data_IF_822370800587
#
_entry.id   IF_822370800587
#
_cell.length_a   1.000
_cell.length_b   1.000
_cell.length_c   1.000
_cell.angle_alpha   90.00
_cell.angle_beta   90.00
_cell.angle_gamma   90.00
#
_symmetry.space_group_name_H-M   'P 1'
#
loop_
_entity.id
_entity.type
_entity.pdbx_description
1 polymer ?
#
# COMPACT_ATOMS: atom_id res chain seq x y z
N UNK A 1 -12.13 -10.68 15.04
CA UNK A 1 -11.36 -11.04 14.20
C UNK A 1 -10.36 -9.69 14.11
N UNK A 2 -9.28 -9.61 14.31
CA UNK A 2 -8.40 -9.01 14.40
C UNK A 2 -7.11 -8.59 12.84
N UNK A 3 -8.40 -8.23 11.96
CA UNK A 3 -7.35 -8.04 10.77
C UNK A 3 -6.15 -6.40 11.44
N UNK A 4 -4.94 -6.86 11.01
CA UNK A 4 -4.15 -5.55 10.93
C UNK A 4 -3.63 -5.72 10.13
N UNK A 5 -3.97 -4.66 8.74
CA UNK A 5 -3.45 -4.46 7.69
C UNK A 5 -1.73 -4.06 7.89
N UNK A 6 -1.74 -3.26 8.88
CA UNK A 6 -0.47 -2.42 9.36
C UNK A 6 0.53 -3.45 9.37
N UNK A 7 0.20 -4.92 10.17
CA UNK A 7 1.02 -5.85 10.81
C UNK A 7 1.64 -6.55 8.91
N UNK A 8 1.08 -6.55 8.31
CA UNK A 8 1.08 -7.31 7.21
C UNK A 8 1.73 -6.25 5.93
N UNK A 9 1.45 -4.90 6.42
CA UNK A 9 2.41 -3.73 5.73
C UNK A 9 3.51 -3.66 6.09
N UNK A 10 3.90 -3.83 7.56
CA UNK A 10 5.22 -4.01 8.52
C UNK A 10 5.99 -5.19 7.84
N UNK A 11 5.38 -5.97 7.63
CA UNK A 11 6.11 -7.30 6.92
C UNK A 11 6.60 -7.61 5.83
N UNK A 12 6.05 -6.71 5.21
CA UNK A 12 6.60 -6.48 3.48
C UNK A 12 8.17 -6.82 3.75
N UNK A 13 8.68 -7.82 2.45
CA UNK A 13 10.26 -7.78 2.49
C UNK A 13 10.59 -6.95 0.91
N UNK A 14 10.86 -5.47 1.75
CA UNK A 14 11.18 -4.60 0.42
C UNK A 14 12.40 -4.96 -0.32
N UNK A 15 13.20 -5.15 0.15
CA UNK A 15 14.43 -4.80 -0.66
C UNK A 15 14.57 -6.72 -1.38
N UNK A 16 13.86 -7.76 -1.41
CA UNK A 16 13.81 -8.92 -2.46
C UNK A 16 12.92 -8.56 -3.00
N UNK A 17 11.71 -7.83 -2.75
CA UNK A 17 10.90 -7.18 -3.60
C UNK A 17 11.40 -6.41 -4.68
N UNK A 18 11.99 -5.57 -4.83
CA UNK A 18 12.98 -4.69 -5.65
C UNK A 18 13.98 -5.41 -6.32
N UNK A 19 14.56 -6.37 -5.62
CA UNK A 19 15.58 -7.24 -6.15
C UNK A 19 15.12 -8.52 -7.21
N UNK A 20 14.01 -8.36 -7.15
CA UNK A 20 12.70 -9.60 -8.03
C UNK A 20 12.62 -8.63 -8.97
N UNK A 21 12.19 -7.41 -9.02
CA UNK A 21 11.51 -6.28 -10.08
C UNK A 21 12.35 -6.26 -11.23
N UNK A 22 12.31 -7.12 -12.32
CA UNK A 22 12.81 -6.66 -13.79
C UNK A 22 12.49 -5.19 -14.24
N UNK A 23 11.81 -4.62 -13.72
CA UNK A 23 11.53 -2.99 -13.57
C UNK A 23 12.40 -2.01 -13.40
N UNK A 24 13.42 -2.62 -12.51
CA UNK A 24 14.37 -2.11 -11.75
C UNK A 24 15.57 -1.89 -12.74
N UNK A 25 15.72 -0.18 -12.59
CA UNK A 25 16.59 0.46 -13.44
C UNK A 25 18.37 -0.36 -13.26
N UNK A 26 18.82 -0.71 -14.33
CA UNK A 26 20.41 -2.09 -14.28
C UNK A 26 21.46 -0.96 -13.73
N UNK A 27 21.15 0.04 -13.24
CA UNK A 27 22.42 1.05 -12.12
C UNK A 27 22.01 0.14 -10.35
N UNK A 28 21.00 -0.42 -10.23
CA UNK A 28 20.41 -0.83 -8.54
C UNK A 28 21.37 -2.45 -8.95
N UNK A 29 21.73 -3.14 -9.84
CA UNK A 29 22.01 -4.71 -10.18
C UNK A 29 23.77 -4.44 -10.14
N UNK A 30 23.95 -3.27 -10.67
CA UNK A 30 25.59 -3.27 -10.97
C UNK A 30 26.30 -2.65 -9.08
N UNK A 31 25.52 -2.11 -8.16
CA UNK A 31 26.22 -1.49 -7.01
C UNK A 31 26.34 -2.91 -6.34
N UNK A 32 25.18 -3.60 -6.45
CA UNK A 32 24.59 -5.00 -5.91
C UNK A 32 26.22 -6.13 -6.10
N UNK A 33 26.62 -6.03 -7.55
CA UNK A 33 27.17 -6.98 -8.60
C UNK A 33 28.85 -6.49 -8.99
N UNK A 34 28.61 -4.92 -8.92
CA UNK A 34 30.17 -5.18 -9.87
C UNK A 34 31.12 -4.07 -9.16
N UNK A 35 31.58 -4.59 -7.88
CA UNK A 35 32.99 -3.72 -7.64
C UNK A 35 34.28 -4.80 -6.93
N UNK A 36 34.18 -6.32 -7.34
CA UNK A 36 35.36 -7.06 -7.60
C UNK A 36 35.88 -7.75 -6.24
N UNK A 37 35.62 -9.14 -6.50
CA UNK A 37 36.29 -9.98 -5.64
C UNK A 37 35.07 -10.93 -4.36
N UNK A 38 34.71 -12.45 -4.59
CA UNK A 38 33.95 -13.29 -3.77
C UNK A 38 32.47 -13.40 -3.25
N UNK A 39 31.69 -13.46 -3.89
CA UNK A 39 30.31 -14.01 -3.65
C UNK A 39 30.47 -15.00 -2.60
N UNK A 40 30.94 -14.38 -1.02
CA UNK A 40 30.63 -14.67 0.60
C UNK A 40 30.85 -12.89 1.12
N UNK A 41 29.77 -12.82 1.96
CA UNK A 41 29.54 -11.88 3.02
C UNK A 41 28.89 -10.66 2.76
N UNK A 42 27.67 -10.39 3.18
CA UNK A 42 27.21 -8.86 3.88
C UNK A 42 26.63 -8.26 2.44
N UNK A 43 25.45 -8.78 2.34
CA UNK A 43 24.36 -7.36 2.34
C UNK A 43 23.77 -6.67 3.10
N UNK A 44 24.36 -5.75 4.01
CA UNK A 44 23.74 -5.83 5.20
C UNK A 44 23.33 -4.52 5.02
N UNK A 45 22.49 -4.36 4.34
CA UNK A 45 20.77 -3.68 4.31
C UNK A 45 19.45 -4.20 4.75
N UNK A 46 19.10 -2.92 5.21
CA UNK A 46 17.56 -3.62 5.61
C UNK A 46 16.60 -2.19 4.99
N UNK A 47 15.45 -2.72 4.72
CA UNK A 47 14.58 -1.45 4.46
C UNK A 47 12.95 -2.44 5.37
N UNK A 48 13.54 -1.36 6.38
CA UNK A 48 11.75 -1.12 6.71
C UNK A 48 10.64 -0.50 6.78
N UNK A 49 9.51 -1.07 7.12
CA UNK A 49 8.05 0.07 7.30
C UNK A 49 7.80 0.29 8.42
N UNK A 50 7.68 1.79 8.53
CA UNK A 50 7.56 2.10 10.23
C UNK A 50 6.44 2.55 9.84
N UNK A 51 6.07 3.85 11.11
CA UNK A 51 4.90 4.97 11.17
C UNK A 51 3.86 4.49 10.34
N UNK A 52 3.37 3.35 10.18
CA UNK A 52 2.09 3.40 9.07
C UNK A 52 0.78 3.74 9.56
N UNK A 53 0.00 4.43 9.10
CA UNK A 53 -1.34 5.17 8.93
C UNK A 53 -1.90 4.85 7.70
N UNK A 54 -3.78 4.39 8.77
CA UNK A 54 -4.65 4.25 7.50
C UNK A 54 -5.83 5.26 7.89
N UNK A 55 -6.24 5.86 7.03
CA UNK A 55 -7.46 6.55 6.86
C UNK A 55 -8.48 6.22 6.04
N UNK A 56 -9.44 5.37 6.45
CA UNK A 56 -10.57 4.92 6.00
C UNK A 56 -11.98 6.23 5.25
N UNK A 57 -11.50 6.70 3.93
CA UNK A 57 -12.31 7.39 3.67
C UNK A 57 -13.79 6.76 3.87
N UNK A 58 -14.78 7.77 3.23
CA UNK A 58 -16.16 7.50 3.19
C UNK A 58 -16.73 6.80 2.28
N UNK A 59 -17.14 5.85 2.07
CA UNK A 59 -17.80 4.68 1.23
C UNK A 59 -19.10 5.71 0.39
N UNK A 60 -18.59 5.81 -0.73
CA UNK A 60 -19.55 6.20 -1.67
C UNK A 60 -20.59 5.18 -2.66
N UNK A 61 -21.74 5.18 -2.29
CA UNK A 61 -22.59 4.54 -3.08
C UNK A 61 -23.08 5.18 -4.82
N UNK A 62 -23.33 4.08 -5.41
CA UNK A 62 -23.67 4.50 -6.61
C UNK A 62 -25.14 3.46 -6.79
N UNK A 63 -26.53 3.98 -6.70
CA UNK A 63 -27.63 3.67 -6.61
C UNK A 63 -28.05 4.23 -8.11
N UNK A 64 -28.66 2.89 -8.83
CA UNK A 64 -29.30 1.70 -8.20
C UNK A 64 -28.77 0.17 -8.20
N UNK A 65 -27.54 0.16 -8.70
CA UNK A 65 -26.52 -1.03 -8.51
C UNK A 65 -26.23 -1.92 -7.36
N UNK A 66 -26.52 -1.67 -6.04
CA UNK A 66 -25.83 -1.64 -5.04
C UNK A 66 -24.51 -1.85 -4.96
N UNK A 67 -23.56 -1.21 -5.66
CA UNK A 67 -22.31 -0.95 -6.12
C UNK A 67 -21.66 0.17 -5.05
N UNK A 68 -20.66 -0.09 -4.46
CA UNK A 68 -20.15 0.74 -3.48
C UNK A 68 -18.46 0.75 -3.85
N UNK A 69 -17.62 2.24 -3.58
CA UNK A 69 -16.72 2.41 -3.58
C UNK A 69 -16.04 2.82 -2.59
N UNK A 70 -14.88 2.55 -1.89
CA UNK A 70 -14.12 3.02 -1.02
C UNK A 70 -12.91 3.43 -1.26
N UNK A 71 -12.09 4.41 -0.86
CA UNK A 71 -10.49 5.12 -0.64
C UNK A 71 -10.48 5.10 0.41
N UNK A 72 -9.14 4.30 0.82
CA UNK A 72 -8.01 4.22 2.02
C UNK A 72 -6.90 5.17 1.57
N UNK A 73 -6.92 6.19 2.13
CA UNK A 73 -5.21 6.60 2.31
C UNK A 73 -4.44 5.89 3.14
N UNK A 74 -3.34 5.43 2.38
CA UNK A 74 -2.39 5.02 3.52
C UNK A 74 -1.03 5.70 3.30
N UNK A 75 -0.27 6.25 4.63
CA UNK A 75 1.25 6.77 4.68
C UNK A 75 1.64 5.60 5.51
N UNK A 76 2.93 5.60 5.07
CA UNK A 76 3.83 4.98 6.55
C UNK A 76 5.47 5.87 5.74
N UNK A 77 6.49 5.40 6.84
CA UNK A 77 7.91 5.65 6.51
C UNK A 77 8.72 4.17 5.78
N UNK A 78 9.86 4.47 4.93
CA UNK A 78 10.64 3.38 4.90
C UNK A 78 12.04 3.95 5.34
N UNK A 79 12.12 2.94 6.19
CA UNK A 79 13.92 3.37 7.15
C UNK A 79 14.25 2.41 6.55
N UNK A 80 15.45 2.64 5.42
CA UNK A 80 16.74 2.56 4.88
C UNK A 80 17.57 2.38 5.74
N UNK A 81 18.32 1.42 6.61
CA UNK A 81 19.84 0.94 6.83
C UNK A 81 20.74 0.25 5.72
N UNK A 82 22.05 1.17 5.40
CA UNK A 82 23.00 0.67 4.37
C UNK A 82 24.40 1.15 5.28
N UNK A 83 25.03 -0.39 5.35
CA UNK A 83 26.24 -0.52 5.77
C UNK A 83 27.21 0.61 5.50
N UNK A 84 27.12 0.73 4.33
CA UNK A 84 28.17 1.51 3.23
C UNK A 84 28.13 2.74 3.51
N UNK A 85 27.24 3.51 4.80
CA UNK A 85 26.57 4.54 4.86
C UNK A 85 26.79 4.71 6.56
N UNK A 86 27.72 3.92 6.84
CA UNK A 86 28.23 4.78 8.38
C UNK A 86 27.00 4.56 9.54
N UNK A 87 26.09 3.47 9.13
CA UNK A 87 24.91 3.26 9.74
C UNK A 87 23.47 4.30 9.87
N UNK A 88 24.21 5.71 8.64
CA UNK A 88 23.28 6.24 8.91
C UNK A 88 21.84 5.62 8.02
N UNK A 89 20.50 6.62 8.72
CA UNK A 89 19.32 5.92 8.36
C UNK A 89 18.68 6.78 7.39
N UNK A 90 18.74 6.13 5.75
CA UNK A 90 18.02 6.98 4.82
C UNK A 90 16.34 7.10 5.23
N UNK A 91 15.45 7.92 5.49
CA UNK A 91 14.28 7.83 5.24
C UNK A 91 13.46 8.29 4.26
N UNK A 92 12.22 7.73 3.68
CA UNK A 92 11.59 7.74 2.87
C UNK A 92 10.21 7.76 2.88
N UNK A 93 9.41 8.84 3.27
CA UNK A 93 7.91 9.15 3.48
C UNK A 93 7.18 8.42 2.22
N UNK A 94 6.27 7.80 2.01
CA UNK A 94 5.31 7.01 0.94
C UNK A 94 3.74 7.34 1.39
N UNK A 95 2.96 7.87 0.40
CA UNK A 95 1.35 7.86 0.42
C UNK A 95 1.10 7.51 -0.54
N UNK A 96 -0.28 7.02 -0.60
CA UNK A 96 -1.13 6.23 -1.48
C UNK A 96 -2.47 6.37 -1.13
N UNK A 97 -3.37 6.25 -2.25
CA UNK A 97 -4.82 5.87 -1.87
C UNK A 97 -5.05 4.55 -2.25
N UNK A 98 -5.70 3.61 -1.55
CA UNK A 98 -6.09 2.68 -2.16
C UNK A 98 -7.25 2.87 -2.71
N UNK A 99 -7.98 2.17 -3.55
CA UNK A 99 -9.45 2.47 -3.96
C UNK A 99 -10.05 1.04 -4.37
N UNK A 100 -10.96 1.05 -3.66
CA UNK A 100 -12.02 -0.38 -3.36
C UNK A 100 -13.47 -0.18 -4.20
N UNK A 101 -13.47 -1.63 -4.79
CA UNK A 101 -15.10 -1.45 -5.16
C UNK A 101 -15.70 -2.94 -4.69
N UNK A 102 -16.97 -2.72 -4.54
CA UNK A 102 -17.56 -3.78 -4.13
C UNK A 102 -19.30 -3.58 -4.20
N UNK A 103 -19.40 -5.25 -4.25
CA UNK A 103 -21.14 -5.18 -4.68
C UNK A 103 -21.72 -5.89 -3.56
N UNK A 104 -23.55 -5.85 -3.83
CA UNK A 104 -24.04 -7.48 -3.15
C UNK A 104 -24.21 -8.30 -4.60
N UNK A 105 -23.89 -9.53 -4.32
CA UNK A 105 -24.06 -10.64 -5.47
C UNK A 105 -25.08 -12.05 -4.54
N UNK A 106 -25.50 -12.47 -5.34
CA UNK A 106 -26.62 -13.27 -4.69
C UNK A 106 -25.61 -14.75 -4.86
N UNK A 107 -25.40 -15.74 -4.29
CA UNK A 107 -24.76 -16.71 -4.12
C UNK A 107 -25.99 -18.06 -5.51
N UNK A 108 -25.80 -18.86 -5.12
CA UNK A 108 -26.38 -20.23 -5.83
C UNK A 108 -27.68 -20.64 -5.18
N UNK A 109 -27.47 -20.27 -3.49
CA UNK A 109 -28.81 -20.93 -2.67
C UNK A 109 -29.94 -19.54 -2.68
N UNK A 110 -29.11 -18.29 -3.44
CA UNK A 110 -30.08 -16.92 -2.97
C UNK A 110 -29.72 -16.20 -1.81
N UNK A 111 -28.73 -16.50 -1.05
CA UNK A 111 -28.05 -15.20 -0.28
C UNK A 111 -27.51 -14.36 -0.41
N UNK A 112 -27.43 -13.13 -0.12
CA UNK A 112 -26.72 -12.00 -0.46
C UNK A 112 -25.49 -11.64 0.12
N UNK A 113 -24.18 -12.28 -0.59
CA UNK A 113 -22.98 -11.43 0.38
C UNK A 113 -22.05 -10.64 -0.49
N UNK A 114 -21.36 -10.01 0.11
CA UNK A 114 -21.01 -8.30 -0.32
C UNK A 114 -19.50 -9.51 -1.09
N UNK A 115 -19.07 -9.08 -2.31
CA UNK A 115 -18.27 -9.61 -3.08
C UNK A 115 -17.07 -8.08 -3.36
N UNK A 116 -15.64 -8.46 -3.35
CA UNK A 116 -14.65 -7.64 -3.54
C UNK A 116 -14.95 -7.40 -5.34
N UNK A 117 -15.05 -6.31 -6.13
CA UNK A 117 -14.28 -5.65 -7.29
C UNK A 117 -12.78 -5.60 -7.49
N UNK A 118 -12.50 -4.50 -7.78
CA UNK A 118 -11.53 -3.99 -8.28
C UNK A 118 -11.19 -3.17 -6.80
N UNK A 119 -9.65 -3.98 -6.53
CA UNK A 119 -9.14 -3.56 -5.29
C UNK A 119 -7.59 -3.13 -5.91
N UNK A 120 -7.00 -1.89 -6.09
CA UNK A 120 -5.90 -1.06 -6.55
C UNK A 120 -5.77 -0.08 -5.69
N UNK A 121 -4.33 0.38 -6.12
CA UNK A 121 -3.93 1.65 -5.79
C UNK A 121 -3.65 2.32 -6.53
N UNK A 122 -4.12 3.60 -6.54
CA UNK A 122 -4.24 4.59 -7.29
C UNK A 122 -3.07 5.53 -7.87
N UNK A 123 -2.41 4.79 -9.18
CA UNK A 123 -1.34 5.23 -9.82
C UNK A 123 -1.01 6.79 -9.58
N UNK A 124 -1.90 7.84 -9.69
CA UNK A 124 -1.22 9.22 -9.38
C UNK A 124 -1.73 9.68 -7.74
N UNK A 125 -2.30 8.86 -7.22
CA UNK A 125 -2.40 9.15 -5.83
C UNK A 125 -1.00 9.10 -5.28
N UNK A 126 0.30 8.10 -5.75
CA UNK A 126 1.57 7.78 -5.36
C UNK A 126 2.45 8.43 -5.22
N UNK A 127 3.10 9.06 -3.91
CA UNK A 127 3.81 10.07 -3.75
C UNK A 127 5.15 9.33 -2.38
N UNK A 128 6.21 9.67 -2.98
CA UNK A 128 7.83 9.22 -2.45
C UNK A 128 8.54 10.67 -2.08
N UNK A 129 8.81 11.10 -0.97
CA UNK A 129 9.77 11.96 -0.21
C UNK A 129 10.92 11.36 0.54
N UNK A 130 11.98 11.78 0.11
CA UNK A 130 13.28 11.63 0.92
C UNK A 130 12.82 12.71 2.48
N UNK A 131 12.96 11.97 3.41
CA UNK A 131 13.06 13.15 4.43
C UNK A 131 14.68 13.40 4.88
N UNK A 132 15.55 12.55 4.36
CA UNK A 132 16.66 12.81 4.61
C UNK A 132 17.73 14.12 4.78
N UNK A 133 18.17 15.09 5.27
CA UNK A 133 18.73 15.82 4.46
C UNK A 133 19.85 15.79 4.39
N UNK A 134 21.37 15.30 4.83
CA UNK A 134 22.28 14.61 5.54
C UNK A 134 22.91 14.10 4.30
N UNK A 135 22.96 13.89 2.94
CA UNK A 135 23.27 12.40 1.94
C UNK A 135 24.36 13.08 0.91
N UNK A 136 25.45 12.23 1.41
CA UNK A 136 26.56 12.32 0.34
C UNK A 136 26.25 12.08 -0.73
N UNK A 137 27.03 12.84 -2.00
CA UNK A 137 26.60 12.69 -3.50
C UNK A 137 27.09 11.05 -3.87
N UNK A 138 27.16 9.84 -3.67
CA UNK A 138 27.29 8.89 -3.87
C UNK A 138 25.84 8.18 -3.70
N UNK A 139 24.98 8.49 -2.03
CA UNK A 139 24.09 8.17 -1.44
C UNK A 139 22.70 9.22 -2.37
N UNK A 140 22.79 9.89 -2.95
CA UNK A 140 21.97 10.65 -3.71
C UNK A 140 21.61 10.44 -4.56
N UNK A 141 22.62 9.29 -5.75
CA UNK A 141 21.95 8.68 -6.57
C UNK A 141 21.06 7.27 -6.10
N UNK A 142 21.92 6.49 -5.08
CA UNK A 142 21.25 5.35 -5.02
C UNK A 142 19.59 5.96 -4.18
N UNK A 143 19.20 6.34 -3.79
CA UNK A 143 18.45 6.94 -3.03
C UNK A 143 17.09 7.87 -4.10
N UNK A 144 17.72 8.38 -5.09
CA UNK A 144 17.19 8.68 -6.00
C UNK A 144 16.41 7.25 -6.97
N UNK A 145 17.32 6.13 -7.26
CA UNK A 145 16.88 5.03 -8.03
C UNK A 145 15.85 4.33 -6.92
N UNK A 146 16.63 4.12 -5.44
CA UNK A 146 15.79 3.32 -4.72
C UNK A 146 13.88 4.27 -4.61
N UNK A 147 14.36 5.36 -4.92
CA UNK A 147 12.49 6.17 -4.75
C UNK A 147 11.73 6.12 -5.77
N UNK A 148 12.81 5.77 -7.04
CA UNK A 148 12.08 5.69 -8.32
C UNK A 148 11.65 3.87 -8.65
N UNK A 149 11.99 2.87 -7.78
CA UNK A 149 11.61 1.68 -7.66
C UNK A 149 10.76 1.62 -7.24
N UNK A 150 10.76 1.85 -5.47
CA UNK A 150 9.65 1.82 -4.63
C UNK A 150 8.41 2.44 -5.21
N UNK A 151 8.19 3.51 -5.91
CA UNK A 151 7.32 3.87 -6.50
C UNK A 151 6.64 3.00 -7.48
N UNK A 152 7.20 2.29 -7.96
CA UNK A 152 6.91 0.89 -9.31
C UNK A 152 6.21 -0.37 -8.13
N UNK A 153 7.41 -1.21 -7.18
CA UNK A 153 6.98 -1.83 -6.57
C UNK A 153 6.35 -1.85 -5.40
N UNK A 154 5.89 -0.39 -4.97
CA UNK A 154 5.31 -0.27 -3.53
C UNK A 154 3.77 -0.72 -3.63
N UNK A 155 3.49 -0.22 -4.97
CA UNK A 155 1.88 -0.13 -5.14
C UNK A 155 1.19 -1.63 -4.67
N UNK A 156 1.91 -2.86 -5.81
CA UNK A 156 1.75 -4.18 -5.87
C UNK A 156 1.51 -4.78 -4.37
N UNK A 157 3.24 -4.66 -3.90
CA UNK A 157 3.02 -4.70 -2.21
C UNK A 157 2.01 -4.60 -1.35
N UNK A 158 1.36 -3.35 -1.77
CA UNK A 158 -0.04 -2.85 -0.76
C UNK A 158 -0.83 -3.97 -1.18
N UNK A 159 -1.05 -3.84 -2.64
CA UNK A 159 -2.19 -4.41 -2.98
C UNK A 159 -2.28 -6.26 -2.54
N UNK A 160 -1.13 -7.04 -2.74
CA UNK A 160 -0.92 -8.10 -2.19
C UNK A 160 -1.33 -8.58 -0.84
N UNK A 161 -1.25 -7.39 0.11
CA UNK A 161 -1.15 -7.81 1.46
C UNK A 161 -2.77 -7.00 1.74
N UNK A 162 -3.14 -6.07 1.30
CA UNK A 162 -4.50 -5.28 1.89
C UNK A 162 -5.74 -6.25 1.41
N UNK A 163 -5.49 -5.72 -0.23
CA UNK A 163 -7.21 -6.38 -0.77
C UNK A 163 -7.80 -8.01 -0.70
N UNK A 164 -6.91 -8.40 -0.22
CA UNK A 164 -7.38 -10.10 0.15
C UNK A 164 -7.59 -9.94 1.61
N UNK A 165 -7.51 -9.59 2.80
CA UNK A 165 -7.91 -8.95 3.45
C UNK A 165 -9.22 -8.25 3.93
N UNK A 166 -9.34 -7.06 2.99
CA UNK A 166 -10.48 -6.38 2.86
C UNK A 166 -11.46 -7.64 2.35
N UNK A 167 -11.35 -8.46 0.98
CA UNK A 167 -12.06 -9.40 1.04
C UNK A 167 -12.64 -10.27 2.24
N UNK A 168 -11.67 -10.57 3.16
CA UNK A 168 -12.23 -11.50 4.15
C UNK A 168 -13.25 -10.83 5.00
N UNK A 169 -12.99 -9.12 5.03
CA UNK A 169 -13.82 -8.17 5.86
C UNK A 169 -14.98 -8.08 5.73
N UNK A 170 -15.39 -8.02 4.08
CA UNK A 170 -16.57 -7.96 3.40
C UNK A 170 -17.27 -9.06 3.46
N UNK A 171 -16.59 -10.53 3.40
CA UNK A 171 -17.35 -11.63 3.59
C UNK A 171 -18.05 -12.06 4.93
N UNK A 172 -17.62 -11.52 6.13
CA UNK A 172 -17.98 -11.55 6.62
C UNK A 172 -18.60 -10.11 7.81
N UNK A 173 -19.21 -9.29 6.91
CA UNK A 173 -20.15 -8.01 6.94
C UNK A 173 -21.54 -8.52 7.34
N UNK A 174 -22.23 -8.48 8.46
CA UNK A 174 -23.83 -8.78 8.11
C UNK A 174 -24.19 -8.06 6.77
N UNK A 175 -24.84 -8.38 5.56
CA UNK A 175 -25.35 -7.85 4.90
C UNK A 175 -26.84 -6.91 5.03
N UNK A 176 -27.72 -7.46 6.54
CA UNK A 176 -28.77 -6.97 6.83
C UNK A 176 -28.37 -5.61 7.44
N UNK A 177 -27.12 -5.65 8.35
CA UNK A 177 -26.54 -4.67 8.74
C UNK A 177 -26.26 -3.23 7.46
N UNK A 178 -25.86 -3.99 6.74
CA UNK A 178 -25.14 -3.03 5.69
C UNK A 178 -26.62 -2.48 5.04
N UNK A 179 -27.55 -3.20 4.58
CA UNK A 179 -28.81 -2.29 4.16
C UNK A 179 -29.51 -1.72 4.78
N UNK A 180 -29.40 -2.22 6.56
CA UNK A 180 -30.18 -0.79 7.80
C UNK A 180 -29.28 0.43 7.41
N UNK A 181 -28.13 0.31 7.43
CA UNK A 181 -27.50 1.40 7.55
C UNK A 181 -27.81 2.49 6.07
N UNK A 182 -27.91 1.97 4.87
CA UNK A 182 -27.99 2.41 3.55
C UNK A 182 -29.59 2.99 3.43
N UNK A 183 -31.02 2.20 4.06
CA UNK A 183 -32.04 2.39 4.03
C UNK A 183 -32.18 4.01 5.13
N UNK A 184 -31.36 3.80 5.88
CA UNK A 184 -31.65 5.04 6.55
C UNK A 184 -31.55 6.64 5.89
N UNK A 185 -32.25 7.28 5.87
CA UNK A 185 -32.66 8.44 4.73
C UNK A 185 -31.07 9.09 5.82
N UNK A 186 -30.99 10.06 4.99
CA UNK A 186 -29.42 11.02 4.71
C UNK A 186 -30.17 12.39 5.39
N UNK A 187 -30.49 12.17 6.99
CA UNK A 187 -31.24 13.46 7.46
C UNK A 187 -30.37 14.10 7.55
N UNK A 188 -30.92 15.55 6.88
CA UNK A 188 -30.53 16.64 6.62
C UNK A 188 -29.24 16.93 5.72
N UNK A 189 -29.58 17.04 4.57
CA UNK A 189 -29.55 18.62 4.28
C UNK A 189 -31.17 19.33 3.31
N UNK A 190 -31.87 19.59 3.61
CA UNK A 190 -33.21 20.11 3.36
C UNK A 190 -33.55 21.83 3.98
N UNK A 191 -32.35 22.39 3.72
CA UNK A 191 -32.52 24.23 4.15
C UNK A 191 -32.14 24.65 2.94
N UNK A 192 -32.73 25.20 1.97
CA UNK A 192 -33.22 26.07 0.68
C UNK A 192 -34.40 27.12 1.77
N UNK A 193 -34.14 27.91 2.54
CA UNK A 193 -34.72 29.44 2.33
C UNK A 193 -34.31 30.45 2.60
#
# INVERSE_FOLDING_TARGET
MKYNAESRIQNICLLDSLNASRQVATGMVSWLIGGGVKLQQQQEGSANITNIQLDYGRIQISFPKEWFSASISLEFDVDLKLRPFNNNTAKTHACMNLAVEFWLEKDEFGRRDLVIGSCRVEPRSVRTTVLTEDISPKIKHFLRNFRQNLEKVIPHLIEDQVCPLISEILRQLDVKLLKSLMEQPAAHELNHL
#
